data_IF_601083321025
#
_entry.id   IF_601083321025
#
_cell.length_a   1.000
_cell.length_b   1.000
_cell.length_c   1.000
_cell.angle_alpha   90.00
_cell.angle_beta   90.00
_cell.angle_gamma   90.00
#
_symmetry.space_group_name_H-M   'P 1'
#
loop_
_entity.id
_entity.type
_entity.pdbx_description
1 polymer ?
#
# COMPACT_ATOMS: atom_id res chain seq x y z
N UNK A 1 -28.40 -60.49 -2.70
CA UNK A 1 -29.26 -59.96 -1.76
C UNK A 1 -28.03 -59.87 -1.00
N UNK A 2 -27.79 -58.49 -0.57
CA UNK A 2 -29.25 -58.02 0.47
C UNK A 2 -28.39 -56.53 0.44
N UNK A 3 -29.10 -55.84 0.38
CA UNK A 3 -29.00 -53.97 0.40
C UNK A 3 -28.37 -53.55 1.97
N UNK A 4 -27.40 -52.80 1.52
CA UNK A 4 -27.14 -51.48 2.72
C UNK A 4 -27.75 -50.25 2.58
N UNK A 5 -28.88 -49.26 2.85
CA UNK A 5 -28.75 -48.62 3.01
C UNK A 5 -28.21 -47.70 3.78
N UNK A 6 -27.35 -46.39 3.00
CA UNK A 6 -26.73 -46.19 3.83
C UNK A 6 -27.08 -44.45 3.52
N UNK A 7 -28.16 -44.07 4.33
CA UNK A 7 -28.79 -42.59 4.32
C UNK A 7 -27.86 -41.23 4.73
N UNK A 8 -27.51 -40.80 3.96
CA UNK A 8 -26.56 -39.38 4.48
C UNK A 8 -27.26 -38.11 4.04
N UNK A 9 -27.27 -37.65 5.07
CA UNK A 9 -28.19 -36.07 5.19
C UNK A 9 -27.55 -35.37 3.88
N UNK A 10 -28.20 -34.47 3.23
CA UNK A 10 -27.97 -33.17 2.27
C UNK A 10 -27.72 -32.21 3.69
N UNK A 11 -26.64 -31.93 3.47
CA UNK A 11 -26.19 -30.49 4.14
C UNK A 11 -25.88 -29.20 3.04
N UNK A 12 -27.11 -28.86 2.32
CA UNK A 12 -26.77 -27.49 1.71
C UNK A 12 -26.16 -26.36 2.15
N UNK A 13 -24.53 -26.25 2.03
CA UNK A 13 -23.92 -25.56 2.35
C UNK A 13 -24.00 -24.25 1.52
N UNK A 14 -25.03 -23.40 1.23
CA UNK A 14 -25.25 -22.16 0.48
C UNK A 14 -23.94 -20.89 1.20
N UNK A 15 -23.41 -20.78 1.13
CA UNK A 15 -22.18 -19.96 1.37
C UNK A 15 -21.86 -19.16 0.11
N UNK A 16 -22.35 -18.19 -0.08
CA UNK A 16 -21.65 -17.39 -1.14
C UNK A 16 -20.94 -16.28 -0.73
N UNK A 17 -19.91 -16.30 -0.93
CA UNK A 17 -18.46 -16.02 -0.30
C UNK A 17 -18.44 -14.42 -1.73
N UNK A 18 -19.19 -13.79 -1.60
CA UNK A 18 -19.75 -12.49 -1.94
C UNK A 18 -18.36 -11.49 -1.69
N UNK A 19 -17.43 -11.89 -2.16
CA UNK A 19 -16.06 -11.22 -1.86
C UNK A 19 -16.11 -9.98 -2.83
N UNK A 20 -17.18 -9.12 -3.05
CA UNK A 20 -17.13 -7.63 -3.69
C UNK A 20 -16.56 -6.78 -3.22
N UNK A 21 -15.60 -6.28 -2.89
CA UNK A 21 -15.04 -5.42 -2.41
C UNK A 21 -14.82 -4.60 -3.53
N UNK A 22 -15.73 -3.55 -3.29
CA UNK A 22 -16.24 -2.14 -3.91
C UNK A 22 -15.10 -1.08 -3.84
N UNK A 23 -14.44 -0.92 -5.12
CA UNK A 23 -13.84 1.00 -5.07
C UNK A 23 -12.48 0.74 -4.39
N UNK A 24 -11.63 0.16 -4.67
CA UNK A 24 -9.93 0.87 -4.44
C UNK A 24 -9.54 2.24 -4.80
N UNK A 25 -10.00 3.44 -4.47
CA UNK A 25 -9.06 4.45 -4.58
C UNK A 25 -9.46 5.26 -3.03
N UNK A 26 -9.15 5.96 -2.65
CA UNK A 26 -8.02 7.45 -2.53
C UNK A 26 -7.18 7.25 -1.47
N UNK A 27 -6.05 7.26 -1.64
CA UNK A 27 -5.07 7.58 -0.57
C UNK A 27 -4.06 9.11 -1.26
N UNK A 28 -4.46 10.27 -0.30
CA UNK A 28 -3.80 11.21 -0.36
C UNK A 28 -3.07 11.64 0.51
N UNK A 29 -2.45 10.52 0.94
CA UNK A 29 -1.46 10.58 2.19
C UNK A 29 -2.19 10.63 3.91
N UNK A 30 -2.04 10.45 4.77
CA UNK A 30 -1.74 9.46 5.57
C UNK A 30 -1.90 7.79 4.95
N UNK A 31 -1.16 6.79 5.47
CA UNK A 31 -1.58 5.81 5.32
C UNK A 31 -0.23 4.39 5.17
N UNK A 32 -0.51 3.18 5.35
CA UNK A 32 0.31 1.76 5.17
C UNK A 32 0.29 1.62 3.22
N UNK A 33 2.01 1.10 3.56
CA UNK A 33 2.46 0.79 1.68
C UNK A 33 3.29 -0.47 2.13
N UNK A 34 3.18 -1.39 1.13
CA UNK A 34 4.24 -1.59 0.39
C UNK A 34 4.67 -1.87 -0.77
N UNK A 35 6.04 -1.70 -1.03
CA UNK A 35 6.41 -1.87 -2.31
C UNK A 35 6.61 -3.15 -3.37
N UNK A 36 6.99 -3.14 -4.80
CA UNK A 36 7.17 -4.53 -5.22
C UNK A 36 8.27 -5.30 -4.62
N UNK A 37 9.30 -4.47 -4.26
CA UNK A 37 10.49 -4.69 -3.41
C UNK A 37 10.06 -5.57 -2.08
N UNK A 38 9.09 -5.36 -1.52
CA UNK A 38 8.46 -5.69 -0.09
C UNK A 38 8.42 -4.69 1.28
N UNK A 39 9.15 -3.07 0.39
CA UNK A 39 9.55 -2.26 1.78
C UNK A 39 8.23 -2.02 2.28
N UNK A 40 7.67 -1.65 3.59
CA UNK A 40 6.66 -1.03 4.06
C UNK A 40 7.34 -0.11 4.54
N UNK A 41 5.95 0.99 4.45
CA UNK A 41 6.27 2.49 5.01
C UNK A 41 5.03 2.22 5.86
N UNK A 42 4.98 3.32 6.55
CA UNK A 42 3.95 4.16 7.25
C UNK A 42 4.00 4.88 7.96
N UNK A 43 2.93 6.15 6.48
CA UNK A 43 2.84 7.58 6.61
C UNK A 43 2.06 7.88 7.77
N UNK A 44 2.46 8.36 9.09
CA UNK A 44 1.74 8.96 10.19
C UNK A 44 1.10 10.34 10.08
N UNK A 45 -0.42 10.23 10.66
CA UNK A 45 -1.09 11.63 11.00
C UNK A 45 -0.32 12.89 11.26
N UNK A 46 0.49 12.11 12.15
CA UNK A 46 1.28 13.61 12.54
C UNK A 46 3.05 13.99 12.00
N UNK A 47 2.98 13.32 10.66
CA UNK A 47 4.07 13.38 10.19
C UNK A 47 5.21 12.99 9.78
N UNK A 48 5.03 11.86 11.16
CA UNK A 48 6.12 10.59 11.34
C UNK A 48 5.91 9.91 10.56
N UNK A 49 7.21 8.94 9.70
CA UNK A 49 7.02 7.52 8.81
C UNK A 49 8.33 6.73 9.49
N UNK A 50 7.53 5.04 9.29
CA UNK A 50 8.01 4.40 9.76
C UNK A 50 8.73 3.26 8.13
N UNK A 51 9.80 3.37 8.15
CA UNK A 51 9.89 2.37 6.92
C UNK A 51 10.38 1.16 7.87
N UNK A 52 9.98 -0.05 7.14
CA UNK A 52 10.90 -1.22 7.60
C UNK A 52 10.93 -2.27 6.02
N UNK A 53 12.38 -3.17 6.31
CA UNK A 53 12.56 -3.81 5.33
C UNK A 53 12.80 -5.61 5.76
N UNK A 54 13.03 -6.26 4.44
CA UNK A 54 12.90 -7.51 4.41
C UNK A 54 13.77 -8.39 5.71
N UNK A 55 14.81 -7.75 6.39
CA UNK A 55 15.86 -8.21 7.04
C UNK A 55 15.39 -7.29 8.69
N UNK A 56 14.06 -7.01 8.57
CA UNK A 56 13.75 -6.78 9.53
C UNK A 56 14.33 -5.31 10.34
N UNK A 57 15.13 -4.76 9.73
CA UNK A 57 15.59 -3.58 9.68
C UNK A 57 14.81 -2.26 9.73
N UNK A 58 14.74 -0.82 10.48
CA UNK A 58 13.62 0.30 10.53
C UNK A 58 14.24 1.30 10.72
N UNK A 59 13.45 2.28 9.84
CA UNK A 59 14.19 3.89 9.86
C UNK A 59 12.89 4.61 10.62
N UNK A 60 12.64 5.35 11.24
CA UNK A 60 11.83 6.72 11.33
C UNK A 60 12.68 7.79 10.84
N UNK A 61 11.42 8.75 10.40
CA UNK A 61 12.01 9.85 9.89
C UNK A 61 10.64 10.64 9.37
N UNK A 62 10.89 11.77 9.04
CA UNK A 62 9.40 12.54 8.68
C UNK A 62 8.76 12.88 7.44
N UNK A 63 7.63 12.82 6.88
CA UNK A 63 7.05 13.13 5.71
C UNK A 63 6.15 14.06 5.83
N UNK A 64 6.31 14.72 4.07
CA UNK A 64 5.60 16.56 4.00
C UNK A 64 4.91 15.97 2.88
N UNK A 65 3.23 17.14 2.37
CA UNK A 65 2.69 16.89 1.70
C UNK A 65 3.37 18.14 0.44
N UNK A 66 3.49 18.02 -0.65
CA UNK A 66 3.24 19.01 -1.31
C UNK A 66 2.18 19.22 -2.11
N UNK A 67 1.35 20.15 -2.83
CA UNK A 67 0.50 20.22 -3.10
C UNK A 67 -0.06 21.88 -3.68
N UNK A 68 0.22 21.64 -4.67
CA UNK A 68 0.16 22.75 -5.91
C UNK A 68 -1.92 22.43 -6.68
N UNK A 69 -2.52 22.65 -5.52
CA UNK A 69 -4.09 22.46 -6.03
C UNK A 69 -4.04 20.86 -7.30
N UNK A 70 -4.88 21.79 -7.82
CA UNK A 70 -5.22 20.56 -8.76
C UNK A 70 -4.19 19.93 -9.81
N UNK A 71 -3.19 20.72 -9.85
CA UNK A 71 -2.06 20.53 -10.72
C UNK A 71 -0.90 19.45 -10.20
N UNK A 72 -0.50 19.07 -9.09
CA UNK A 72 0.34 18.63 -8.49
C UNK A 72 0.04 18.04 -6.75
N UNK A 73 0.24 17.36 -6.79
CA UNK A 73 0.38 16.72 -5.53
C UNK A 73 1.08 15.50 -5.41
N UNK A 74 1.93 15.56 -4.06
CA UNK A 74 2.48 14.04 -3.57
C UNK A 74 3.47 14.38 -2.29
N UNK A 75 3.71 13.44 -2.06
CA UNK A 75 4.29 13.00 -0.30
C UNK A 75 5.86 12.92 -0.66
N UNK A 76 6.25 14.07 -0.07
CA UNK A 76 8.18 13.60 0.41
C UNK A 76 8.50 12.67 1.63
N UNK A 77 9.61 11.92 1.65
CA UNK A 77 9.77 11.15 2.71
C UNK A 77 11.43 10.94 2.99
N UNK A 78 11.19 11.37 4.28
CA UNK A 78 12.84 11.63 4.57
C UNK A 78 13.41 9.95 4.81
N UNK A 79 14.73 9.67 4.30
CA UNK A 79 15.68 8.28 5.02
C UNK A 79 17.07 8.65 5.68
N UNK A 80 17.31 7.90 6.46
CA UNK A 80 18.97 8.47 6.63
C UNK A 80 18.85 9.69 6.99
N UNK A 81 18.29 10.71 7.46
CA UNK A 81 18.57 12.50 7.93
C UNK A 81 18.61 12.77 5.60
N UNK A 82 18.34 12.08 4.74
CA UNK A 82 18.43 12.90 3.45
C UNK A 82 16.47 13.32 3.70
N UNK A 83 16.23 14.08 3.36
CA UNK A 83 14.84 15.15 3.03
C UNK A 83 14.93 14.33 1.64
N UNK A 84 13.56 14.62 1.64
CA UNK A 84 13.56 13.57 -0.23
C UNK A 84 13.90 13.04 -0.64
N UNK A 85 14.07 11.74 0.18
CA UNK A 85 14.67 10.60 -0.45
C UNK A 85 13.88 9.75 -1.02
N UNK A 86 12.65 9.76 -0.58
CA UNK A 86 11.33 8.97 -1.78
C UNK A 86 10.23 9.93 -1.69
N UNK A 87 9.61 9.74 -2.90
CA UNK A 87 8.57 10.63 -3.70
C UNK A 87 7.50 9.88 -3.71
N UNK A 88 6.31 10.16 -3.20
CA UNK A 88 5.19 9.18 -3.18
C UNK A 88 4.21 9.93 -4.10
N UNK A 89 3.55 9.49 -5.59
CA UNK A 89 2.89 9.68 -6.06
C UNK A 89 1.91 8.72 -7.02
N UNK A 90 0.81 9.01 -7.20
CA UNK A 90 0.04 8.13 -8.14
C UNK A 90 0.10 6.67 -7.92
N UNK A 91 -0.19 6.13 -6.28
CA UNK A 91 0.32 4.76 -6.85
C UNK A 91 1.82 4.35 -6.92
N UNK A 92 2.76 5.48 -6.81
CA UNK A 92 3.92 4.80 -7.32
C UNK A 92 4.77 5.65 -6.28
N UNK A 93 6.02 4.57 -5.43
CA UNK A 93 7.35 5.14 -5.04
C UNK A 93 8.42 6.29 -6.21
N UNK A 94 9.22 6.69 -5.75
CA UNK A 94 10.15 7.20 -6.90
C UNK A 94 11.62 7.72 -5.85
N UNK A 95 12.70 7.43 -6.53
CA UNK A 95 13.96 7.77 -5.76
C UNK A 95 14.73 9.60 -6.35
N UNK A 96 13.89 9.90 -7.23
CA UNK A 96 14.29 11.21 -7.73
C UNK A 96 12.74 12.04 -7.50
N UNK A 97 12.91 13.17 -7.79
CA UNK A 97 12.13 14.34 -8.52
C UNK A 97 11.80 14.32 -9.74
N UNK A 98 12.75 13.83 -10.44
CA UNK A 98 12.49 14.23 -12.01
C UNK A 98 11.87 12.59 -12.46
N UNK A 99 12.14 11.96 -12.20
CA UNK A 99 10.78 10.22 -12.40
C UNK A 99 9.47 10.70 -11.95
N UNK A 100 9.22 10.98 -11.05
CA UNK A 100 8.32 11.48 -10.35
C UNK A 100 7.50 12.35 -11.20
N UNK A 101 8.09 13.47 -11.62
CA UNK A 101 7.33 14.46 -12.35
C UNK A 101 6.60 13.87 -13.59
N UNK A 102 7.88 13.07 -14.19
CA UNK A 102 7.95 12.95 -15.56
C UNK A 102 6.56 11.80 -15.24
N UNK A 103 6.46 11.00 -14.15
CA UNK A 103 5.87 9.74 -14.28
C UNK A 103 6.03 8.31 -14.46
N UNK A 104 7.97 8.30 -14.48
CA UNK A 104 8.54 7.40 -14.91
C UNK A 104 9.40 6.75 -13.84
N UNK A 105 9.84 5.58 -13.94
CA UNK A 105 10.85 4.33 -13.20
C UNK A 105 10.49 4.51 -11.75
N UNK A 106 9.13 4.65 -11.64
CA UNK A 106 8.34 4.40 -10.12
C UNK A 106 7.92 3.17 -9.84
N UNK A 107 8.48 3.04 -8.65
CA UNK A 107 8.03 1.14 -7.92
C UNK A 107 6.75 1.38 -7.68
N UNK A 108 5.64 0.64 -8.40
CA UNK A 108 3.81 0.21 -8.30
C UNK A 108 4.48 -0.04 -6.55
N UNK A 109 3.59 0.53 -5.64
CA UNK A 109 3.23 -0.14 -4.62
C UNK A 109 1.33 0.12 -4.49
N UNK A 110 1.24 -1.22 -2.81
CA UNK A 110 0.08 -1.86 -2.79
C UNK A 110 -0.32 -1.20 -1.32
N UNK A 111 -1.19 -0.42 -1.16
CA UNK A 111 -1.87 0.42 -0.19
C UNK A 111 -2.27 -1.04 1.39
N UNK A 112 -2.05 -0.95 2.31
CA UNK A 112 -2.66 -2.20 3.12
C UNK A 112 -3.43 -1.56 3.76
N UNK A 113 -4.81 -0.88 3.30
CA UNK A 113 -6.10 -0.54 4.11
C UNK A 113 -7.17 -1.69 4.63
#
# INVERSE_FOLDING_TARGET
>A
MKKILFILTVSVSLICISSCKKSAATHPFPGKFVTETGIQFDLRADSTTLIQYDDSSSYEGTWKVYNQGDTLKYATIEFAGYFNYYYLRNGKLYRNEHNMIRQALGEEIEYQD
#
